data_IF_965359150708
#
_entry.id   IF_965359150708
#
_cell.length_a   1.000
_cell.length_b   1.000
_cell.length_c   1.000
_cell.angle_alpha   90.00
_cell.angle_beta   90.00
_cell.angle_gamma   90.00
#
_symmetry.space_group_name_H-M   'P 1'
#
loop_
_entity.id
_entity.type
_entity.pdbx_description
1 polymer ?
#
# COMPACT_ATOMS: atom_id res chain seq x y z
N UNK A 1 -7.20 3.53 -5.78
CA UNK A 1 -8.28 4.11 -5.32
C UNK A 1 -8.24 5.53 -4.21
N UNK A 2 -9.63 6.56 -4.70
CA UNK A 2 -8.81 7.61 -3.60
C UNK A 2 -9.36 7.26 -2.51
N UNK A 3 -8.75 8.06 -1.24
CA UNK A 3 -8.52 7.81 0.29
C UNK A 3 -8.61 9.19 0.71
N UNK A 4 -9.23 9.28 2.04
CA UNK A 4 -8.61 9.86 3.26
C UNK A 4 -8.57 9.27 4.63
N UNK A 5 -7.87 10.13 5.34
CA UNK A 5 -7.74 9.61 6.79
C UNK A 5 -8.81 10.04 7.56
N UNK A 6 -9.22 8.77 8.31
CA UNK A 6 -10.40 9.25 9.07
C UNK A 6 -10.35 10.03 10.28
N UNK A 7 -9.10 10.18 10.72
CA UNK A 7 -8.71 10.85 11.61
C UNK A 7 -8.18 12.44 10.56
N UNK A 8 -8.36 13.11 9.66
CA UNK A 8 -7.96 13.48 9.09
C UNK A 8 -7.97 13.73 7.59
N UNK A 9 -9.41 14.66 7.15
CA UNK A 9 -9.75 14.11 5.68
C UNK A 9 -9.30 15.50 5.26
N UNK A 10 -8.71 16.96 5.56
CA UNK A 10 -8.25 17.41 4.25
C UNK A 10 -6.54 17.10 3.98
N UNK A 11 -6.60 15.80 3.71
CA UNK A 11 -5.51 14.95 3.39
C UNK A 11 -5.89 14.13 2.40
N UNK A 12 -6.08 14.22 0.86
CA UNK A 12 -6.31 13.63 -0.28
C UNK A 12 -5.48 12.57 -0.42
N UNK A 13 -5.91 11.11 -0.37
CA UNK A 13 -4.81 10.19 -0.87
C UNK A 13 -4.79 9.20 -1.70
N UNK A 14 -4.03 8.40 -2.57
CA UNK A 14 -4.69 7.32 -2.48
C UNK A 14 -4.20 6.28 -2.11
N UNK A 15 -4.67 5.08 -2.22
CA UNK A 15 -4.53 3.77 -1.66
C UNK A 15 -4.63 2.32 -2.69
N UNK A 16 -3.68 1.65 -2.09
CA UNK A 16 -3.76 0.76 -2.84
C UNK A 16 -3.74 -0.93 -1.97
N UNK A 17 -4.63 -1.72 -2.56
CA UNK A 17 -4.24 -3.39 -1.81
C UNK A 17 -2.82 -4.58 -2.24
N UNK A 18 -2.24 -3.89 -3.32
CA UNK A 18 -0.87 -4.64 -3.88
C UNK A 18 0.14 -3.80 -3.76
N UNK A 19 0.86 -4.46 -2.71
CA UNK A 19 2.83 -3.66 -2.34
C UNK A 19 3.49 -3.21 -3.23
N UNK A 20 3.81 -1.80 -3.61
CA UNK A 20 4.08 -1.73 -4.62
C UNK A 20 5.44 -1.69 -4.99
N UNK A 21 5.35 -3.43 -5.01
CA UNK A 21 7.11 -3.87 -5.60
C UNK A 21 7.84 -3.03 -6.80
N UNK A 22 9.03 -2.73 -6.02
CA UNK A 22 10.30 -2.12 -7.18
C UNK A 22 9.90 -1.05 -7.54
N UNK A 23 9.15 0.23 -7.18
CA UNK A 23 9.17 1.34 -6.88
C UNK A 23 9.31 2.38 -6.26
N UNK A 24 8.82 1.83 -5.18
CA UNK A 24 9.13 2.62 -3.46
C UNK A 24 9.86 1.99 -2.62
N UNK A 25 10.48 1.88 -1.94
CA UNK A 25 11.46 1.50 -0.64
C UNK A 25 10.91 1.96 1.08
N UNK A 26 11.01 1.63 1.83
CA UNK A 26 10.56 2.32 3.16
C UNK A 26 12.11 3.18 3.41
N UNK A 27 11.70 4.43 4.09
CA UNK A 27 13.11 5.10 4.83
C UNK A 27 12.48 5.52 5.81
N UNK A 28 13.77 5.33 6.60
CA UNK A 28 13.90 5.67 8.10
C UNK A 28 13.40 5.04 9.41
N UNK A 29 12.94 5.00 10.48
CA UNK A 29 12.66 4.70 11.62
C UNK A 29 10.87 4.66 11.19
N UNK A 30 9.99 3.61 11.98
CA UNK A 30 8.72 3.40 12.26
C UNK A 30 8.45 4.62 13.29
N UNK A 31 7.08 5.39 13.08
CA UNK A 31 6.41 6.35 14.29
C UNK A 31 5.50 5.97 14.58
N UNK A 32 4.78 6.48 15.45
CA UNK A 32 3.24 7.23 15.70
C UNK A 32 2.63 8.39 15.54
N UNK A 33 1.67 8.40 15.04
CA UNK A 33 1.07 9.76 15.42
C UNK A 33 0.25 10.14 16.52
N UNK A 34 -0.37 11.19 16.34
CA UNK A 34 -1.24 11.62 18.09
C UNK A 34 -2.69 11.21 17.49
N UNK A 35 -3.09 11.24 16.69
CA UNK A 35 -4.48 11.14 16.52
C UNK A 35 -5.29 9.43 16.77
N UNK A 36 -3.82 8.19 16.29
CA UNK A 36 -4.28 6.77 16.28
C UNK A 36 -2.78 6.08 16.83
N UNK A 37 -3.11 5.31 17.19
CA UNK A 37 -1.79 4.46 18.15
C UNK A 37 -1.26 3.98 16.80
N UNK A 38 -1.93 3.87 15.38
CA UNK A 38 -0.87 3.06 14.96
C UNK A 38 0.27 3.30 14.46
N UNK A 39 1.67 2.77 13.69
CA UNK A 39 2.48 2.17 13.71
C UNK A 39 3.05 2.87 11.99
N UNK A 40 3.39 3.74 11.85
CA UNK A 40 3.91 4.06 10.53
C UNK A 40 4.88 4.29 10.12
N UNK A 41 5.31 4.03 8.65
CA UNK A 41 6.71 4.27 7.83
C UNK A 41 6.61 4.77 6.62
N UNK A 42 7.12 5.66 6.73
CA UNK A 42 7.75 6.74 5.40
C UNK A 42 8.06 5.45 4.30
N UNK A 43 7.97 6.01 3.05
CA UNK A 43 7.83 5.14 1.79
C UNK A 43 8.45 6.59 0.90
N UNK A 44 9.43 6.27 0.31
CA UNK A 44 10.18 6.68 -1.05
C UNK A 44 10.34 6.36 -2.38
N UNK A 45 10.18 7.32 -3.32
CA UNK A 45 10.36 6.33 -4.46
C UNK A 45 11.56 6.49 -4.76
N UNK A 46 11.63 4.84 -5.61
CA UNK A 46 13.05 4.54 -5.69
C UNK A 46 13.52 5.31 -6.97
N UNK A 47 13.10 6.11 -8.05
CA UNK A 47 13.77 6.99 -9.13
C UNK A 47 14.02 8.32 -8.74
N UNK A 48 12.98 8.80 -7.49
CA UNK A 48 13.32 10.38 -7.76
C UNK A 48 13.71 10.85 -6.23
N UNK A 49 13.68 9.86 -5.31
CA UNK A 49 14.19 9.64 -3.49
C UNK A 49 13.06 10.69 -2.69
N UNK A 50 11.96 11.19 -3.68
CA UNK A 50 10.89 11.70 -2.84
C UNK A 50 10.05 10.63 -1.67
N UNK A 51 9.94 11.62 -0.90
CA UNK A 51 8.49 10.91 0.14
C UNK A 51 7.62 10.92 -0.60
N UNK A 52 6.57 9.90 -1.35
CA UNK A 52 5.46 9.70 -1.62
C UNK A 52 3.95 9.45 -0.91
N UNK A 53 4.89 8.60 0.21
CA UNK A 53 3.84 8.41 0.64
C UNK A 53 4.05 7.73 2.97
N UNK A 54 3.27 6.40 2.59
CA UNK A 54 3.32 5.85 3.76
C UNK A 54 2.59 4.04 3.76
N UNK A 55 2.92 3.53 4.55
CA UNK A 55 2.69 2.58 4.79
C UNK A 55 1.97 2.38 6.84
N UNK A 56 0.94 1.77 6.70
CA UNK A 56 0.59 1.65 7.85
C UNK A 56 1.04 -0.17 8.57
N UNK A 57 1.82 -0.36 9.37
CA UNK A 57 2.96 -1.61 9.67
C UNK A 57 1.85 -2.17 10.31
N UNK A 58 1.43 -1.38 11.65
CA UNK A 58 0.68 -1.98 12.87
C UNK A 58 -0.53 -0.95 12.85
N UNK A 59 -1.60 -1.59 12.52
CA UNK A 59 -3.17 -1.09 13.06
C UNK A 59 -3.31 -0.99 14.41
N UNK A 60 -4.15 -0.03 14.74
CA UNK A 60 -4.08 -0.32 15.85
C UNK A 60 -5.98 -1.09 16.31
N UNK A 61 -6.40 -1.36 17.06
CA UNK A 61 -7.46 -1.82 17.21
C UNK A 61 -8.70 -0.77 16.69
N UNK A 62 -8.25 0.27 17.18
CA UNK A 62 -9.34 0.93 16.98
C UNK A 62 -9.63 1.48 15.47
N UNK A 63 -8.44 1.39 15.23
CA UNK A 63 -8.69 1.66 13.25
C UNK A 63 -9.21 0.64 12.62
N UNK A 64 -8.56 -0.64 13.18
CA UNK A 64 -9.27 -1.93 12.39
C UNK A 64 -10.84 -2.39 12.65
N UNK A 65 -11.36 -2.05 13.87
CA UNK A 65 -13.06 -1.44 13.76
C UNK A 65 -13.94 -0.83 13.53
N UNK A 66 -13.09 0.74 12.60
CA UNK A 66 -13.51 1.74 12.25
C UNK A 66 -14.11 1.23 10.64
N UNK A 67 -14.68 2.33 10.46
CA UNK A 67 -15.26 2.62 8.94
C UNK A 67 -13.74 2.70 7.86
N UNK A 68 -12.63 1.46 7.63
CA UNK A 68 -11.77 1.85 6.64
C UNK A 68 -11.64 1.12 5.46
N UNK A 69 -10.68 1.12 4.45
CA UNK A 69 -11.23 1.19 3.12
C UNK A 69 -10.08 -0.64 3.12
N UNK A 70 -9.47 -1.09 4.32
CA UNK A 70 -8.23 -2.36 4.50
C UNK A 70 -7.15 -1.98 3.78
N UNK A 71 -7.02 -1.09 3.73
CA UNK A 71 -5.74 -0.70 2.80
C UNK A 71 -4.36 -0.26 3.78
N UNK A 72 -3.42 -0.82 3.62
CA UNK A 72 -2.06 -0.24 4.39
C UNK A 72 -1.48 0.63 3.83
N UNK A 73 -1.26 0.27 2.06
CA UNK A 73 -0.37 1.78 1.58
C UNK A 73 -1.33 2.78 1.28
N UNK A 74 -0.47 4.00 2.01
CA UNK A 74 -1.21 5.05 1.10
C UNK A 74 -0.26 6.33 0.60
N UNK A 75 -0.63 6.72 -0.60
CA UNK A 75 0.26 7.78 -1.36
C UNK A 75 -0.44 9.26 -1.80
N UNK A 76 0.42 10.09 -1.12
CA UNK A 76 -0.15 11.85 -1.30
C UNK A 76 -0.11 11.68 -2.73
N UNK A 77 -1.77 12.39 -2.53
CA UNK A 77 -2.23 12.61 -3.85
C UNK A 77 -1.55 14.03 -4.76
N UNK A 78 -0.53 14.14 -4.31
CA UNK A 78 0.61 15.35 -4.77
C UNK A 78 1.87 15.20 -5.04
N UNK A 79 1.69 13.69 -5.04
CA UNK A 79 2.99 13.14 -5.24
C UNK A 79 3.12 11.65 -6.05
N UNK A 80 1.69 11.15 -6.61
CA UNK A 80 1.22 9.98 -7.61
C UNK A 80 0.01 10.38 -8.37
N UNK A 81 0.19 9.96 -9.33
CA UNK A 81 -1.29 9.91 -9.71
C UNK A 81 -1.80 8.39 -9.87
N UNK A 82 -3.03 8.34 -9.14
CA UNK A 82 -4.18 6.97 -9.15
C UNK A 82 -4.44 6.66 -10.87
N UNK A 83 -4.60 5.47 -11.45
CA UNK A 83 -4.75 4.89 -12.46
C UNK A 83 -5.87 3.29 -11.40
N UNK A 84 -7.09 3.08 -12.36
CA UNK A 84 -8.13 2.28 -12.20
C UNK A 84 -7.46 1.46 -12.53
N UNK A 85 -7.37 0.35 -11.74
CA UNK A 85 -6.77 -1.64 -12.28
C UNK A 85 -8.60 -2.04 -13.36
N UNK A 86 -7.98 -2.33 -14.41
CA UNK A 86 -9.15 -3.02 -15.29
C UNK A 86 -9.60 -4.16 -14.64
N UNK A 87 -10.60 -5.32 -14.28
CA UNK A 87 -10.65 -6.51 -14.64
C UNK A 87 -10.41 -7.60 -15.14
N UNK A 88 -10.75 -8.47 -14.91
CA UNK A 88 -9.96 -9.72 -15.84
C UNK A 88 -10.66 -9.52 -17.19
N UNK A 89 -11.47 -9.12 -17.65
CA UNK A 89 -12.18 -8.63 -18.86
C UNK A 89 -11.20 -8.03 -19.50
N UNK A 90 -10.41 -6.94 -18.87
CA UNK A 90 -9.77 -5.71 -19.43
C UNK A 90 -10.84 -4.96 -19.99
N UNK A 91 -11.99 -4.78 -20.00
CA UNK A 91 -12.84 -3.67 -20.14
C UNK A 91 -13.49 -2.81 -18.90
N UNK A 92 -13.64 -3.38 -18.15
CA UNK A 92 -14.31 -2.71 -16.82
C UNK A 92 -13.55 -2.68 -16.22
N UNK A 93 -13.84 -1.71 -15.16
CA UNK A 93 -13.08 -1.12 -13.94
C UNK A 93 -12.92 -2.21 -13.08
N UNK A 94 -12.07 -2.96 -11.95
CA UNK A 94 -12.23 -3.72 -10.97
C UNK A 94 -12.74 -3.12 -9.99
N UNK A 95 -13.79 -3.57 -9.12
CA UNK A 95 -14.47 -3.23 -8.18
C UNK A 95 -14.21 -4.03 -7.10
N UNK A 96 -13.95 -3.35 -5.77
CA UNK A 96 -13.40 -3.92 -4.55
C UNK A 96 -14.37 -5.23 -4.17
N UNK A 97 -15.49 -5.20 -4.40
CA UNK A 97 -16.69 -6.33 -4.33
C UNK A 97 -15.70 -7.67 -5.29
N UNK A 98 -15.04 -7.37 -6.29
CA UNK A 98 -14.62 -8.50 -7.00
C UNK A 98 -13.24 -9.27 -7.25
N UNK A 99 -12.41 -8.10 -5.72
CA UNK A 99 -11.57 -8.92 -5.79
C UNK A 99 -11.05 -10.56 -5.52
N UNK A 100 -10.19 -10.82 -6.35
CA UNK A 100 -9.85 -12.83 -6.29
C UNK A 100 -9.21 -12.49 -4.59
N UNK A 101 -9.51 -13.72 -3.72
CA UNK A 101 -9.00 -14.28 -2.58
C UNK A 101 -7.57 -14.38 -3.02
N UNK A 102 -6.58 -13.67 -1.97
CA UNK A 102 -4.82 -14.07 -2.56
C UNK A 102 -4.88 -15.11 -1.90
N UNK A 103 -4.50 -16.50 -2.99
CA UNK A 103 -3.94 -17.49 -2.47
C UNK A 103 -2.52 -17.33 -1.79
N UNK A 104 -2.45 -17.71 -0.34
CA UNK A 104 -1.45 -17.46 0.31
C UNK A 104 -0.04 -18.44 -0.42
N UNK A 105 0.72 -17.24 -1.05
CA UNK A 105 2.23 -17.49 -1.70
C UNK A 105 2.97 -18.53 -0.85
N UNK A 106 2.90 -19.75 -0.56
CA UNK A 106 4.18 -20.25 0.49
C UNK A 106 5.44 -20.07 0.32
N UNK A 107 6.40 -20.25 1.20
CA UNK A 107 8.01 -20.48 1.49
C UNK A 107 8.01 -21.26 0.14
N UNK A 108 7.66 -22.13 -0.52
CA UNK A 108 7.78 -23.29 -1.31
C UNK A 108 7.94 -21.97 -2.71
N UNK A 109 7.34 -21.26 -3.52
CA UNK A 109 7.07 -20.72 -4.97
C UNK A 109 8.87 -19.46 -5.10
N UNK A 110 9.14 -19.30 -3.74
CA UNK A 110 10.16 -18.10 -3.28
C UNK A 110 11.59 -19.13 -3.97
N UNK A 111 11.47 -20.01 -4.12
CA UNK A 111 12.60 -20.76 -4.59
C UNK A 111 13.65 -20.89 -5.71
N UNK A 112 12.32 -20.94 -6.61
CA UNK A 112 12.73 -20.94 -7.93
C UNK A 112 13.05 -19.71 -8.75
N UNK A 113 13.59 -18.51 -8.05
CA UNK A 113 14.08 -17.88 -8.64
C UNK A 113 15.63 -17.55 -8.39
N UNK A 114 16.27 -18.13 -7.30
CA UNK A 114 17.83 -18.24 -7.29
C UNK A 114 18.80 -18.90 -8.02
N UNK A 115 18.18 -19.68 -9.22
CA UNK A 115 18.87 -20.20 -10.16
C UNK A 115 19.44 -19.12 -11.45
N UNK A 116 20.55 -18.12 -11.00
CA UNK A 116 20.86 -17.13 -12.01
C UNK A 116 22.27 -17.29 -11.24
N UNK A 117 23.56 -17.69 -11.36
CA UNK A 117 24.61 -17.52 -11.48
C UNK A 117 25.46 -16.15 -11.30
N UNK A 118 26.40 -15.75 -10.40
CA UNK A 118 27.26 -14.79 -10.40
C UNK A 118 28.45 -16.19 -10.28
N UNK A 119 29.57 -15.82 -10.79
CA UNK A 119 30.50 -16.38 -11.13
C UNK A 119 31.80 -15.09 -10.67
#
# INVERSE_FOLDING_TARGET
>A
MEAVLLANRDIDLFSTDIPPTNTVDFIGRCYFIKICKCKFKDIACLKCGNIVGFQVIVPSSSCLFSCNNGHFWMFHSQMVYGINRLDSTGINFLLWGNLTEIEEITDEDVLDISAGECI
#
